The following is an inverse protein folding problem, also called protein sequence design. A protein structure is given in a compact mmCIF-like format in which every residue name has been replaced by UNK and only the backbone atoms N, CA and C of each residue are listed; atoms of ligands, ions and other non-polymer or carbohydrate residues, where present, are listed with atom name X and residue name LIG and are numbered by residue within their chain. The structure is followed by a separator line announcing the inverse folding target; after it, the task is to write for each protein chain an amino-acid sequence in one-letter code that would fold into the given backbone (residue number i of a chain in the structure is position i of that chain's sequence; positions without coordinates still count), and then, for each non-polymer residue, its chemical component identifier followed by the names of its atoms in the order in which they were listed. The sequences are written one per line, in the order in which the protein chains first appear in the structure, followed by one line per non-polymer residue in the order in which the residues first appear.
data_IF_478328057829
#
_entry.id   IF_478328057829
#
_cell.length_a   1.000
_cell.length_b   1.000
_cell.length_c   1.000
_cell.angle_alpha   90.00
_cell.angle_beta   90.00
_cell.angle_gamma   90.00
#
_symmetry.space_group_name_H-M   'P 1'
#
loop_
_entity.id
_entity.type
_entity.pdbx_description
1 polymer ?
#
# COMPACT_ATOMS: atom_id res chain seq x y z
N UNK A 1 -11.39 -7.97 13.67
CA UNK A 1 -11.36 -6.44 13.18
C UNK A 1 -11.40 -7.37 11.68
N UNK A 2 -12.66 -7.12 10.99
CA UNK A 2 -12.84 -7.30 9.45
C UNK A 2 -12.35 -6.23 8.81
N UNK A 3 -11.41 -6.56 7.82
CA UNK A 3 -10.32 -5.69 6.38
C UNK A 3 -11.06 -5.89 5.57
N UNK A 4 -10.88 -4.99 4.52
CA UNK A 4 -11.35 -5.79 3.12
C UNK A 4 -10.29 -4.87 2.26
N UNK A 5 -9.73 -5.63 1.15
CA UNK A 5 -9.39 -4.80 -0.24
C UNK A 5 -9.77 -4.62 -1.06
N UNK A 6 -9.38 -3.59 -1.84
CA UNK A 6 -9.91 -3.37 -3.11
C UNK A 6 -9.28 -3.67 -4.19
N UNK A 7 -9.48 -3.68 -5.61
CA UNK A 7 -9.13 -4.25 -6.48
C UNK A 7 -9.89 -3.28 -7.56
N UNK A 8 -9.44 -3.14 -8.56
CA UNK A 8 -9.40 -1.90 -9.51
C UNK A 8 -8.93 -1.62 -10.66
N UNK A 9 -9.18 -0.98 -11.95
CA UNK A 9 -8.49 -0.27 -12.58
C UNK A 9 -8.93 0.75 -12.95
N UNK A 10 -7.55 1.90 -12.29
CA UNK A 10 -7.29 3.16 -12.57
C UNK A 10 -6.88 3.76 -13.66
N UNK A 11 -7.07 4.80 -14.46
CA UNK A 11 -6.72 5.62 -15.45
C UNK A 11 -6.17 6.54 -15.37
N UNK A 12 -5.96 7.66 -16.46
CA UNK A 12 -5.68 8.83 -16.28
C UNK A 12 -7.36 9.63 -15.99
N UNK A 13 -8.52 9.38 -16.21
CA UNK A 13 -10.04 9.63 -15.89
C UNK A 13 -9.67 9.38 -14.60
N UNK A 14 -9.71 10.63 -14.06
CA UNK A 14 -10.34 10.84 -12.27
C UNK A 14 -11.32 10.16 -12.00
N UNK A 15 -12.63 11.31 -12.70
CA UNK A 15 -14.06 11.14 -12.39
C UNK A 15 -14.17 9.48 -12.35
N UNK A 16 -13.71 8.91 -13.62
CA UNK A 16 -14.44 7.33 -13.25
C UNK A 16 -13.25 6.56 -12.24
N UNK A 17 -12.55 7.21 -12.21
CA UNK A 17 -11.74 5.94 -11.30
C UNK A 17 -12.70 6.62 -9.96
N UNK A 18 -12.57 7.73 -9.57
CA UNK A 18 -13.29 8.06 -8.54
C UNK A 18 -14.41 7.34 -8.24
N UNK A 19 -15.74 7.33 -9.13
CA UNK A 19 -16.74 6.55 -9.16
C UNK A 19 -16.40 5.16 -8.65
N UNK A 20 -15.49 4.45 -9.70
CA UNK A 20 -15.38 3.02 -9.22
C UNK A 20 -14.90 3.09 -7.99
N UNK A 21 -13.77 4.01 -6.93
CA UNK A 21 -13.55 3.39 -6.22
C UNK A 21 -14.79 3.68 -5.11
N UNK A 22 -15.87 4.99 -5.18
CA UNK A 22 -16.52 4.83 -4.07
C UNK A 22 -17.33 3.69 -4.24
N UNK A 23 -17.93 3.32 -5.37
CA UNK A 23 -18.74 1.70 -5.48
C UNK A 23 -18.13 0.88 -4.90
N UNK A 24 -17.03 0.37 -4.94
CA UNK A 24 -16.26 -0.62 -4.32
C UNK A 24 -16.21 -0.78 -2.49
N UNK A 25 -15.78 0.41 -1.97
CA UNK A 25 -15.63 1.27 -0.67
C UNK A 25 -16.76 0.94 -0.37
N UNK A 26 -18.09 1.21 -0.57
CA UNK A 26 -19.51 1.07 -0.44
C UNK A 26 -19.64 -0.27 -0.25
N UNK A 27 -19.19 -1.12 -1.42
CA UNK A 27 -19.62 -2.36 -1.46
C UNK A 27 -18.56 -3.17 -0.08
N UNK A 28 -17.63 -2.60 -0.39
CA UNK A 28 -16.76 -2.99 0.93
C UNK A 28 -16.96 -3.07 2.76
N UNK A 29 -17.79 -1.84 2.99
CA UNK A 29 -18.67 -1.19 4.10
C UNK A 29 -20.20 -2.31 4.13
N UNK A 30 -20.48 -2.06 3.13
CA UNK A 30 -22.03 -3.29 2.73
C UNK A 30 -21.63 -4.72 3.77
N UNK A 31 -20.58 -4.96 3.13
CA UNK A 31 -19.54 -6.11 3.65
C UNK A 31 -18.96 -6.22 5.26
N UNK A 32 -19.32 -5.33 5.98
CA UNK A 32 -18.93 -5.49 7.27
C UNK A 32 -17.52 -4.96 7.43
N UNK A 33 -16.94 -4.59 6.40
CA UNK A 33 -15.71 -4.23 6.73
C UNK A 33 -15.31 -2.88 7.50
N UNK A 34 -14.79 -3.34 8.42
CA UNK A 34 -14.15 -2.04 9.60
C UNK A 34 -12.55 -1.56 9.18
N UNK A 35 -11.83 -1.72 8.24
CA UNK A 35 -10.39 -1.20 7.92
C UNK A 35 -10.44 -1.57 5.91
N UNK A 36 -10.89 -0.42 5.34
CA UNK A 36 -10.76 -0.58 3.96
C UNK A 36 -9.19 -0.27 3.02
N UNK A 37 -9.30 -0.69 2.42
CA UNK A 37 -7.64 -0.30 1.85
C UNK A 37 -7.86 -0.40 0.17
N UNK A 38 -7.95 1.24 -0.43
CA UNK A 38 -7.62 0.91 -1.70
C UNK A 38 -6.00 0.62 -2.44
N UNK A 39 -6.15 0.94 -4.02
CA UNK A 39 -4.86 0.32 -4.67
C UNK A 39 -4.02 2.20 -4.57
N UNK A 40 -2.96 1.81 -4.78
CA UNK A 40 -2.14 2.75 -5.62
C UNK A 40 -2.72 3.64 -6.56
N UNK A 41 -2.25 5.03 -6.39
CA UNK A 41 -2.60 6.31 -7.07
C UNK A 41 -4.20 5.47 -7.92
N UNK A 42 -4.85 5.19 -7.12
CA UNK A 42 -6.36 4.82 -7.18
C UNK A 42 -6.85 6.09 -7.49
N UNK A 43 -6.51 7.57 -7.60
CA UNK A 43 -7.46 8.66 -8.06
C UNK A 43 -6.95 9.06 -9.71
N UNK A 44 -5.66 8.90 -9.52
CA UNK A 44 -5.30 8.81 -11.24
C UNK A 44 -4.03 8.30 -11.44
N UNK A 45 -3.76 7.11 -12.48
CA UNK A 45 -3.03 5.88 -12.85
C UNK A 45 -2.39 6.45 -14.88
N UNK A 46 -1.39 6.76 -14.47
CA UNK A 46 -0.92 6.88 -16.26
C UNK A 46 0.34 7.49 -16.37
N UNK A 47 0.80 8.15 -17.31
CA UNK A 47 2.14 8.32 -17.90
C UNK A 47 2.26 9.52 -16.89
N UNK A 48 3.69 10.34 -16.22
CA UNK A 48 4.48 11.27 -15.89
C UNK A 48 3.40 12.58 -15.91
N UNK A 49 3.19 12.81 -17.40
CA UNK A 49 2.12 13.67 -17.78
C UNK A 49 1.16 14.06 -16.87
N UNK A 50 0.32 12.67 -16.88
CA UNK A 50 -0.78 12.45 -16.40
C UNK A 50 -0.70 12.69 -15.28
N UNK A 51 0.08 12.39 -13.96
CA UNK A 51 0.23 12.27 -13.18
C UNK A 51 0.50 14.08 -12.47
N UNK A 52 1.34 14.44 -12.80
CA UNK A 52 1.58 16.14 -13.11
C UNK A 52 0.56 16.77 -12.95
N UNK A 53 -0.82 16.87 -13.97
CA UNK A 53 -2.13 16.93 -14.45
C UNK A 53 -3.17 16.47 -13.62
N UNK A 54 -3.10 14.90 -12.76
CA UNK A 54 -3.80 14.98 -11.61
C UNK A 54 -3.65 15.14 -9.98
N UNK A 55 -2.30 15.44 -9.91
CA UNK A 55 -1.77 16.22 -8.43
C UNK A 55 -2.35 16.69 -8.08
N UNK A 56 -2.63 16.52 -6.48
CA UNK A 56 -3.64 16.87 -5.86
C UNK A 56 -2.84 17.39 -4.24
N UNK A 57 -3.04 18.68 -3.84
CA UNK A 57 -2.74 18.69 -2.22
C UNK A 57 -3.52 17.44 -1.30
N UNK A 58 -2.95 17.13 -0.04
CA UNK A 58 -3.64 16.00 0.89
C UNK A 58 -5.03 16.52 1.25
N UNK A 59 -5.15 18.16 1.05
CA UNK A 59 -6.93 18.50 1.21
C UNK A 59 -7.91 18.79 -0.28
N UNK A 60 -6.79 17.86 -0.88
CA UNK A 60 -8.00 17.94 -2.56
C UNK A 60 -9.37 17.31 -2.99
N UNK A 61 -9.51 17.21 -3.89
CA UNK A 61 -10.91 16.62 -4.25
C UNK A 61 -11.15 15.17 -3.91
N UNK A 62 -10.00 13.97 -4.82
CA UNK A 62 -10.07 13.10 -4.44
C UNK A 62 -9.88 12.40 -2.81
N UNK A 63 -9.00 13.11 -1.58
CA UNK A 63 -9.11 12.90 -0.51
C UNK A 63 -10.52 13.04 0.29
N UNK A 64 -11.05 14.48 0.19
CA UNK A 64 -12.13 14.93 0.38
C UNK A 64 -13.56 13.51 -0.21
N UNK A 65 -13.12 13.26 -0.85
CA UNK A 65 -14.21 12.38 -1.25
C UNK A 65 -14.18 11.07 -0.43
N UNK A 66 -13.07 10.77 -0.38
CA UNK A 66 -12.66 9.69 0.69
C UNK A 66 -12.79 9.75 2.00
N UNK A 67 -12.71 10.69 2.10
CA UNK A 67 -13.25 11.38 3.84
C UNK A 67 -15.07 10.97 3.78
N UNK A 68 -15.22 11.91 3.36
CA UNK A 68 -17.15 11.31 2.98
C UNK A 68 -17.74 9.92 3.19
N UNK A 69 -16.36 9.42 2.30
CA UNK A 69 -17.11 8.05 2.53
C UNK A 69 -16.61 7.02 3.91
N UNK A 70 -15.28 7.50 4.62
CA UNK A 70 -14.80 6.75 5.56
C UNK A 70 -16.31 7.16 6.36
N UNK A 71 -16.20 8.62 6.23
CA UNK A 71 -17.79 9.28 7.34
C UNK A 71 -19.16 7.96 7.04
N UNK A 72 -19.90 8.46 5.91
CA UNK A 72 -20.81 7.81 5.76
C UNK A 72 -20.85 6.57 5.76
N UNK A 73 -19.96 5.62 5.79
CA UNK A 73 -19.74 4.22 6.57
C UNK A 73 -19.57 4.18 8.05
N UNK A 74 -18.69 5.08 8.78
CA UNK A 74 -18.22 5.06 9.75
C UNK A 74 -17.22 3.57 9.87
N UNK A 75 -16.30 3.83 8.73
CA UNK A 75 -14.91 2.50 9.02
C UNK A 75 -13.86 3.78 8.69
N UNK A 76 -12.59 2.77 8.98
CA UNK A 76 -11.54 3.63 8.92
C UNK A 76 -10.69 3.00 7.27
N UNK A 77 -10.63 3.96 7.00
CA UNK A 77 -10.16 3.84 5.40
C UNK A 77 -8.76 4.67 5.11
N UNK A 78 -7.62 3.25 4.41
CA UNK A 78 -6.28 3.43 3.96
C UNK A 78 -7.16 3.77 2.05
N UNK A 79 -6.97 5.33 2.17
CA UNK A 79 -7.01 5.81 0.83
C UNK A 79 -5.58 5.41 -0.29
N UNK A 80 -5.75 4.78 -0.48
CA UNK A 80 -5.04 4.15 -1.20
C UNK A 80 -3.08 4.54 -1.57
N UNK A 81 -3.33 4.93 -2.35
CA UNK A 81 -2.50 6.94 -2.71
C UNK A 81 -2.36 7.16 -3.56
N UNK A 82 -2.00 8.26 -3.73
CA UNK A 82 -2.12 9.49 -4.78
C UNK A 82 -0.81 10.03 -4.64
N UNK A 83 -0.69 10.70 -6.23
CA UNK A 83 0.20 11.73 -6.57
C UNK A 83 0.14 13.14 -5.53
N UNK A 84 0.50 13.14 -4.68
CA UNK A 84 0.39 14.37 -3.86
C UNK A 84 1.30 15.52 -4.35
N UNK A 85 0.88 16.85 -4.62
CA UNK A 85 1.34 18.27 -4.83
C UNK A 85 1.48 18.72 -3.58
N UNK A 86 3.14 18.61 -2.68
CA UNK A 86 3.31 18.92 -1.74
C UNK A 86 3.11 20.60 -1.45
N UNK A 87 2.59 21.10 -0.01
CA UNK A 87 2.15 22.34 -0.14
C UNK A 87 3.42 23.73 -0.32
N UNK A 88 4.22 23.24 -0.07
CA UNK A 88 6.47 23.62 -0.32
C UNK A 88 6.56 22.69 -1.44
N UNK A 89 6.52 23.17 -2.79
CA UNK A 89 6.36 22.12 -4.14
C UNK A 89 8.32 21.94 -4.09
N UNK A 90 8.91 20.58 -4.51
CA UNK A 90 10.32 20.79 -4.87
C UNK A 90 10.66 22.08 -6.13
N UNK A 91 12.14 22.31 -6.06
CA UNK A 91 12.17 23.17 -6.96
C UNK A 91 12.78 22.52 -8.70
N UNK A 92 12.26 21.16 -8.50
CA UNK A 92 12.39 20.50 -9.76
C UNK A 92 10.88 20.00 -10.02
N UNK A 93 9.49 20.35 -9.30
CA UNK A 93 8.55 20.60 -9.45
C UNK A 93 8.06 18.60 -9.42
N UNK A 94 8.62 17.78 -8.54
CA UNK A 94 8.50 16.61 -8.24
C UNK A 94 7.40 16.22 -6.99
N UNK A 95 6.52 15.72 -7.43
CA UNK A 95 5.42 14.93 -6.19
C UNK A 95 5.95 13.85 -5.44
N UNK A 96 5.07 13.31 -4.17
CA UNK A 96 4.98 12.66 -3.47
C UNK A 96 3.96 11.43 -4.03
N UNK A 97 4.65 10.28 -4.32
CA UNK A 97 3.76 9.16 -3.80
C UNK A 97 3.16 8.92 -2.05
N UNK A 98 1.76 9.38 -1.76
CA UNK A 98 1.62 9.35 -0.51
C UNK A 98 0.10 8.89 -0.47
N UNK A 99 -0.05 8.02 0.83
CA UNK A 99 -0.88 6.98 1.13
C UNK A 99 -1.43 7.56 2.35
N UNK A 100 -2.71 7.71 2.66
CA UNK A 100 -3.27 8.17 4.02
C UNK A 100 -4.12 7.04 4.60
N UNK A 101 -4.49 7.22 5.89
CA UNK A 101 -5.38 6.73 6.40
C UNK A 101 -6.58 7.81 7.38
N UNK A 102 -7.39 7.43 7.30
CA UNK A 102 -9.25 8.47 7.25
C UNK A 102 -9.41 7.16 8.47
N UNK A 103 -9.79 8.24 9.35
CA UNK A 103 -10.50 7.60 10.38
C UNK A 103 -12.22 7.74 9.89
N UNK A 104 -12.89 7.48 11.31
CA UNK A 104 -14.52 6.99 10.84
C UNK A 104 -14.92 8.45 10.39
N UNK A 105 -14.45 9.18 11.49
CA UNK A 105 -15.29 10.56 11.30
C UNK A 105 -14.43 11.07 10.19
N UNK A 106 -14.07 10.85 9.46
CA UNK A 106 -13.55 11.37 8.04
C UNK A 106 -12.30 12.12 8.34
N UNK A 107 -11.46 12.06 9.21
CA UNK A 107 -10.23 12.99 9.47
C UNK A 107 -8.94 12.44 9.08
N UNK A 108 -8.00 12.83 8.15
CA UNK A 108 -6.69 12.65 7.63
C UNK A 108 -5.90 11.84 9.47
N UNK A 109 -5.85 10.92 9.93
CA UNK A 109 -5.03 10.81 11.11
C UNK A 109 -3.11 10.48 10.77
N UNK A 110 -2.98 9.78 9.69
CA UNK A 110 -1.49 9.68 8.73
C UNK A 110 -1.28 9.66 7.57
N UNK A 111 0.13 10.21 7.19
CA UNK A 111 -0.05 9.93 5.87
C UNK A 111 1.61 10.02 5.83
N UNK A 112 1.76 8.85 4.72
CA UNK A 112 2.76 8.17 4.24
C UNK A 112 3.31 8.33 2.98
N UNK A 113 4.48 8.55 2.57
CA UNK A 113 5.29 9.18 1.34
C UNK A 113 5.99 8.51 1.02
N UNK A 114 6.03 7.16 0.00
CA UNK A 114 6.33 6.10 -0.24
C UNK A 114 8.16 6.53 -0.55
N UNK A 115 8.78 5.82 0.37
CA UNK A 115 10.21 5.56 0.28
C UNK A 115 10.74 5.26 -0.94
N UNK A 116 10.43 4.03 -0.94
CA UNK A 116 11.37 3.52 -2.12
C UNK A 116 10.77 3.64 -3.90
N UNK A 117 11.35 4.31 -4.57
CA UNK A 117 10.79 4.72 -6.03
C UNK A 117 11.12 3.50 -7.35
N UNK A 118 10.16 3.54 -7.90
CA UNK A 118 10.12 2.14 -9.04
C UNK A 118 11.23 2.54 -10.23
N UNK A 119 12.39 2.76 -10.08
CA UNK A 119 13.43 3.02 -11.16
C UNK A 119 14.20 1.53 -11.61
N UNK A 120 13.23 0.74 -12.13
CA UNK A 120 13.74 -0.53 -12.58
C UNK A 120 13.67 -0.57 -14.24
N UNK A 121 14.58 -1.79 -15.12
CA UNK A 121 14.50 -2.28 -16.25
C UNK A 121 13.89 -3.49 -15.79
N UNK A 122 12.84 -3.96 -16.22
CA UNK A 122 12.09 -4.91 -16.46
C UNK A 122 11.20 -5.49 -17.36
N UNK A 123 11.24 -7.01 -17.49
CA UNK A 123 9.92 -7.34 -19.29
C UNK A 123 9.79 -6.44 -20.37
N UNK A 124 11.75 -5.87 -20.24
CA UNK A 124 11.64 -5.14 -21.68
C UNK A 124 11.18 -3.52 -21.32
N UNK A 125 10.48 -3.34 -20.29
CA UNK A 125 10.45 -1.80 -20.13
C UNK A 125 10.93 -1.37 -19.24
N UNK A 126 11.41 0.36 -19.59
CA UNK A 126 11.83 1.07 -18.34
C UNK A 126 10.62 1.76 -17.96
N UNK A 127 10.92 1.77 -16.41
CA UNK A 127 10.15 2.46 -15.59
C UNK A 127 11.32 3.19 -14.56
N UNK A 128 10.82 4.73 -14.61
CA UNK A 128 11.53 5.69 -13.66
C UNK A 128 10.63 7.13 -13.11
N UNK A 129 9.93 6.13 -11.87
CA UNK A 129 9.54 7.13 -11.07
C UNK A 129 9.64 8.12 -10.40
N UNK A 130 11.41 8.13 -10.47
CA UNK A 130 12.08 9.12 -10.09
C UNK A 130 12.06 10.68 -10.61
N UNK A 131 11.46 10.38 -12.19
CA UNK A 131 11.39 11.56 -13.17
C UNK A 131 10.11 12.28 -12.97
N UNK A 132 8.98 11.57 -11.85
CA UNK A 132 7.90 12.47 -11.85
C UNK A 132 7.54 12.60 -10.41
N UNK A 133 8.36 11.84 -9.22
CA UNK A 133 7.96 11.78 -7.97
C UNK A 133 9.38 12.00 -6.88
N UNK A 134 9.36 12.16 -5.86
CA UNK A 134 10.59 12.44 -4.73
C UNK A 134 10.19 11.45 -3.70
N UNK A 135 10.85 10.68 -3.33
CA UNK A 135 10.98 10.00 -1.97
C UNK A 135 11.05 10.02 -0.86
N UNK A 136 9.58 9.95 0.19
CA UNK A 136 9.86 9.96 1.62
C UNK A 136 11.23 9.28 2.39
N UNK A 137 10.88 10.39 3.72
CA UNK A 137 12.06 9.74 4.48
C UNK A 137 11.71 9.16 5.79
N UNK A 138 10.08 9.09 5.87
CA UNK A 138 9.61 8.64 7.12
C UNK A 138 8.90 7.40 7.02
N UNK A 139 9.26 6.54 8.47
CA UNK A 139 8.53 5.43 8.66
C UNK A 139 7.50 5.45 9.69
N UNK A 140 6.63 5.29 9.55
CA UNK A 140 5.26 5.92 9.37
C UNK A 140 4.38 4.57 10.33
N UNK A 141 3.98 4.35 11.92
CA UNK A 141 2.90 3.38 12.05
C UNK A 141 2.06 4.24 12.46
N UNK A 142 0.66 3.85 12.78
CA UNK A 142 -0.51 4.35 12.30
C UNK A 142 -1.35 3.54 13.70
N UNK A 143 -2.57 4.20 13.98
CA UNK A 143 -3.63 2.83 14.82
C UNK A 143 -4.61 3.03 14.23
N UNK A 144 -5.86 2.23 13.86
CA UNK A 144 -7.28 1.91 13.45
C UNK A 144 -7.67 0.96 14.00
N UNK A 145 -8.52 1.47 15.11
CA UNK A 145 -9.44 0.81 16.32
C UNK A 145 -8.25 -0.41 17.17
N UNK A 146 -7.70 -0.14 17.39
CA UNK A 146 -6.55 -0.85 18.65
C UNK A 146 -5.60 -1.66 17.77
N UNK A 147 -5.94 -1.21 16.23
CA UNK A 147 -4.60 -2.21 15.52
C UNK A 147 -3.75 -1.64 14.94
N UNK A 148 -2.20 -1.31 15.06
CA UNK A 148 -1.12 -0.92 14.94
C UNK A 148 -0.76 -1.30 13.61
N UNK A 149 -0.89 -0.26 12.48
CA UNK A 149 -1.09 -0.13 10.97
C UNK A 149 0.56 0.29 10.33
N UNK A 150 1.62 -0.65 9.87
CA UNK A 150 2.75 -0.14 9.44
C UNK A 150 2.28 0.39 7.91
N UNK A 151 2.65 1.50 7.66
CA UNK A 151 2.44 1.99 6.05
C UNK A 151 2.76 2.14 5.13
N UNK A 152 2.51 1.47 4.23
CA UNK A 152 3.99 1.09 2.84
C UNK A 152 3.14 1.34 1.40
N UNK A 153 3.62 1.28 0.58
CA UNK A 153 3.24 1.69 -0.61
C UNK A 153 4.38 0.37 -2.04
N UNK A 154 3.47 -0.16 -2.69
CA UNK A 154 3.97 -1.06 -3.67
C UNK A 154 5.44 -1.59 -3.89
N UNK A 155 6.42 -0.80 -4.28
CA UNK A 155 7.45 -1.03 -4.12
C UNK A 155 8.22 -1.46 -2.89
N UNK A 156 7.75 -0.65 -2.01
CA UNK A 156 8.38 -1.03 -0.52
C UNK A 156 8.21 -2.26 -0.02
N UNK A 157 7.27 -3.26 -0.44
CA UNK A 157 6.98 -4.31 -0.84
C UNK A 157 8.79 -5.18 -0.89
N UNK A 158 9.55 -4.73 -1.62
CA UNK A 158 10.91 -5.91 -1.81
C UNK A 158 11.93 -4.94 -0.87
N UNK A 159 11.18 -4.41 0.35
CA UNK A 159 12.87 -3.69 0.79
C UNK A 159 12.34 -4.69 2.72
N UNK A 160 12.85 -5.64 2.86
CA UNK A 160 12.25 -6.01 4.68
C UNK A 160 12.83 -5.27 5.51
N UNK A 161 14.15 -4.66 5.29
CA UNK A 161 14.34 -3.65 6.55
C UNK A 161 13.41 -2.64 6.53
N UNK A 162 12.36 -1.96 5.96
CA UNK A 162 11.30 -1.17 6.38
C UNK A 162 10.08 -1.64 7.45
N UNK A 163 9.84 -3.12 7.12
CA UNK A 163 8.79 -4.15 7.33
C UNK A 163 9.57 -4.73 8.87
N UNK A 164 10.19 -4.68 8.61
CA UNK A 164 11.29 -5.25 10.21
C UNK A 164 11.38 -3.87 11.42
N UNK A 165 11.23 -2.78 10.66
CA UNK A 165 11.45 -1.07 11.57
C UNK A 165 9.86 -1.21 11.97
N UNK A 166 8.93 -1.23 11.43
CA UNK A 166 7.56 -0.82 11.05
C UNK A 166 7.00 -2.38 12.63
N UNK A 167 7.53 -3.73 12.27
CA UNK A 167 7.29 -4.61 13.28
C UNK A 167 7.55 -4.17 14.26
N UNK A 168 9.05 -3.80 14.87
CA UNK A 168 10.10 -3.68 15.80
C UNK A 168 9.13 -2.56 16.30
N UNK A 169 8.60 -1.36 15.73
CA UNK A 169 8.06 0.01 16.53
C UNK A 169 6.32 -0.40 16.63
N UNK A 170 6.19 -1.80 16.83
CA UNK A 170 5.09 -2.29 17.60
C UNK A 170 3.80 -2.76 16.32
N UNK A 171 4.02 -2.44 14.83
CA UNK A 171 2.95 -3.08 13.46
C UNK A 171 2.68 -4.30 14.08
N UNK A 172 1.02 -3.97 14.02
CA UNK A 172 0.67 -5.77 13.99
C UNK A 172 -0.10 -6.43 12.68
N UNK A 173 -0.22 -5.02 11.55
CA UNK A 173 -0.76 -5.00 10.40
C UNK A 173 0.39 -4.39 9.29
N UNK A 174 0.66 -4.69 8.16
CA UNK A 174 0.73 -3.62 6.92
C UNK A 174 -0.23 -3.50 6.17
N UNK A 175 0.00 -2.25 5.28
CA UNK A 175 -0.88 -1.93 4.33
C UNK A 175 -0.29 -1.55 3.01
N UNK A 176 -0.52 -2.64 2.33
CA UNK A 176 0.27 -2.27 0.65
C UNK A 176 -1.18 -2.33 -0.18
N UNK A 177 -0.89 -0.74 -0.46
CA UNK A 177 -1.48 -0.28 -2.12
C UNK A 177 -0.29 -0.59 -3.29
N UNK A 178 -1.01 -1.31 -4.09
CA UNK A 178 -0.13 -1.38 -5.03
C UNK A 178 -0.52 -1.40 -6.51
N UNK A 179 0.28 -0.76 -7.35
CA UNK A 179 -0.09 -0.97 -9.21
C UNK A 179 0.98 -1.97 -9.58
N UNK A 180 1.70 -3.08 -8.76
CA UNK A 180 2.07 -4.21 -9.13
C UNK A 180 2.47 -4.47 -10.08
N UNK A 181 3.55 -4.57 -11.38
CA UNK A 181 3.88 -5.30 -12.75
C UNK A 181 3.14 -6.64 -13.05
N UNK A 182 2.39 -6.91 -14.00
CA UNK A 182 2.12 -8.34 -14.41
C UNK A 182 3.07 -8.96 -14.27
N UNK A 183 4.31 -8.26 -14.81
CA UNK A 183 5.49 -9.39 -15.19
C UNK A 183 5.92 -9.71 -14.25
N UNK A 184 6.26 -8.70 -13.02
CA UNK A 184 6.79 -9.57 -11.70
C UNK A 184 5.94 -9.97 -10.75
N UNK A 185 4.89 -9.85 -10.80
CA UNK A 185 3.62 -10.15 -9.91
C UNK A 185 3.20 -11.57 -10.19
N UNK A 186 3.62 -12.17 -10.93
CA UNK A 186 3.18 -13.93 -11.39
C UNK A 186 4.17 -14.42 -10.40
N UNK A 187 5.38 -13.59 -10.23
CA UNK A 187 6.78 -14.68 -9.78
C UNK A 187 6.55 -14.02 -8.34
N UNK A 188 6.67 -12.98 -7.94
CA UNK A 188 6.89 -12.44 -6.68
C UNK A 188 6.10 -11.69 -5.45
N UNK A 189 4.39 -11.55 -6.29
CA UNK A 189 3.46 -11.00 -5.60
C UNK A 189 3.35 -11.72 -4.07
N UNK A 190 2.45 -12.89 -4.53
CA UNK A 190 1.98 -13.85 -3.52
C UNK A 190 3.32 -13.78 -2.43
N UNK A 191 4.24 -14.35 -3.08
CA UNK A 191 5.79 -14.84 -2.11
C UNK A 191 5.91 -13.23 -1.36
N UNK A 192 6.22 -12.43 -1.28
CA UNK A 192 6.86 -11.45 -0.79
C UNK A 192 6.00 -11.02 0.11
N UNK A 193 4.13 -10.74 -0.08
CA UNK A 193 3.28 -11.01 0.88
C UNK A 193 2.89 -11.39 2.07
N UNK A 194 3.66 -12.50 2.19
CA UNK A 194 3.58 -14.21 2.76
C UNK A 194 5.04 -13.90 3.24
N UNK A 195 6.25 -13.70 2.91
CA UNK A 195 7.51 -13.48 3.61
C UNK A 195 7.11 -12.30 4.60
N UNK A 196 6.40 -10.99 4.10
CA UNK A 196 6.39 -9.97 4.77
C UNK A 196 5.48 -10.16 6.55
N UNK A 197 4.55 -11.11 5.68
CA UNK A 197 3.65 -11.45 7.09
C UNK A 197 4.41 -12.71 7.75
N UNK A 198 4.96 -13.51 7.42
CA UNK A 198 5.59 -14.97 8.14
C UNK A 198 7.23 -14.51 8.76
N UNK A 199 7.78 -13.26 8.25
CA UNK A 199 8.77 -13.23 9.05
C UNK A 199 8.69 -11.50 10.01
N UNK A 200 7.67 -11.35 10.07
CA UNK A 200 7.58 -10.16 11.35
C UNK A 200 6.25 -10.50 11.78
N UNK A 201 5.71 -12.24 11.68
CA UNK A 201 4.47 -12.19 12.69
C UNK A 201 3.31 -11.48 12.46
N UNK A 202 2.72 -10.54 11.27
CA UNK A 202 1.90 -9.64 11.40
C UNK A 202 1.56 -9.71 9.97
N UNK A 203 -0.12 -9.18 10.36
CA UNK A 203 -0.57 -9.51 8.59
C UNK A 203 -0.34 -8.96 7.85
N UNK A 204 -0.91 -9.26 6.40
CA UNK A 204 -0.60 -8.15 5.25
C UNK A 204 -1.83 -8.12 4.21
N UNK A 205 -2.65 -6.90 4.39
CA UNK A 205 -3.58 -6.19 3.61
C UNK A 205 -2.90 -5.16 2.36
N UNK A 206 -3.21 -6.11 1.38
CA UNK A 206 -2.35 -5.83 -0.32
C UNK A 206 -3.41 -5.57 -0.80
N UNK A 207 -3.47 -4.14 -1.47
CA UNK A 207 -4.74 -3.76 -2.42
C UNK A 207 -4.38 -3.67 -3.46
N UNK A 208 -4.49 -4.25 -5.01
CA UNK A 208 -3.77 -4.02 -6.02
C UNK A 208 -4.76 -3.13 -6.85
N UNK A 209 -3.69 -2.63 -8.15
CA UNK A 209 -4.35 -2.33 -9.58
C UNK A 209 -4.02 -3.64 -10.37
N UNK A 210 -5.60 -3.87 -11.02
CA UNK A 210 -5.44 -4.91 -12.07
C UNK A 210 -5.48 -4.25 -13.51
N UNK A 211 -5.07 -4.93 -14.18
CA UNK A 211 -5.51 -4.71 -15.98
C UNK A 211 -4.40 -3.78 -16.27
N UNK A 212 -4.61 -3.00 -17.68
CA UNK A 212 -4.16 -2.51 -18.36
C UNK A 212 -4.36 -1.25 -17.99
N UNK A 213 -3.04 -0.08 -17.79
CA UNK A 213 -3.02 1.20 -17.35
C UNK A 213 -2.62 1.93 -18.68
N UNK A 214 -2.40 3.04 -19.42
CA UNK A 214 -1.72 3.54 -20.49
C UNK A 214 -0.34 4.13 -19.56
N UNK A 215 0.30 4.58 -20.46
CA UNK A 215 1.05 3.96 -21.72
C UNK A 215 1.28 2.53 -22.28
N UNK A 216 1.81 2.12 -21.27
CA UNK A 216 2.57 0.54 -21.18
C UNK A 216 2.37 -0.09 -20.26
N UNK A 217 1.25 0.24 -19.32
CA UNK A 217 1.46 -0.96 -17.88
C UNK A 217 0.42 -1.42 -17.79
N UNK A 218 0.53 -2.79 -17.26
CA UNK A 218 -0.60 -4.05 -16.88
C UNK A 218 0.04 -4.04 -15.38
N UNK A 219 -1.43 -4.03 -14.66
CA UNK A 219 -1.20 -4.09 -13.14
C UNK A 219 -1.57 -5.72 -13.11
N UNK A 220 -0.88 -6.40 -12.26
CA UNK A 220 -1.36 -7.56 -11.44
C UNK A 220 -2.75 -8.13 -11.13
N UNK A 221 -2.93 -7.31 -10.32
CA UNK A 221 -4.18 -7.51 -9.66
C UNK A 221 -3.74 -8.16 -8.32
N UNK A 222 -4.83 -9.67 -7.76
CA UNK A 222 -4.61 -10.40 -6.98
C UNK A 222 -4.19 -9.72 -5.75
N UNK A 223 -5.12 -8.66 -5.43
CA UNK A 223 -5.47 -7.97 -3.84
C UNK A 223 -5.80 -8.84 -2.98
N UNK A 224 -4.82 -8.89 -1.66
CA UNK A 224 -5.41 -10.29 -0.85
C UNK A 224 -5.10 -9.77 0.31
N UNK A 225 -4.97 -10.50 1.38
CA UNK A 225 -5.04 -10.64 2.68
C UNK A 225 -4.38 -11.70 3.44
N UNK A 226 -3.38 -11.46 4.15
CA UNK A 226 -2.17 -12.62 4.66
C UNK A 226 -2.09 -12.78 6.19
N UNK A 227 -2.56 -13.81 6.16
CA UNK A 227 -2.43 -13.97 8.02
C UNK A 227 -0.74 -14.18 8.85
N UNK A 228 -0.12 -13.73 9.83
CA UNK A 228 0.98 -13.89 10.51
C UNK A 228 1.48 -14.83 10.19
N UNK A 229 1.37 -16.17 10.25
CA UNK A 229 1.75 -17.32 9.89
C UNK A 229 1.70 -17.71 8.59
N UNK A 230 1.12 -16.73 7.62
CA UNK A 230 1.93 -16.88 5.93
C UNK A 230 0.24 -17.26 5.17
N UNK A 231 -0.61 -17.78 5.95
CA UNK A 231 -2.21 -18.27 5.15
C UNK A 231 -2.35 -17.16 4.37
N UNK A 232 -2.85 -17.08 3.26
CA UNK A 232 -3.27 -16.06 2.46
C UNK A 232 -5.36 -16.65 2.76
N UNK A 233 -5.98 -15.86 3.36
CA UNK A 233 -7.01 -15.48 3.70
C UNK A 233 -7.91 -15.35 2.89
N UNK A 234 -7.82 -14.27 2.37
CA UNK A 234 -8.65 -13.88 0.61
C UNK A 234 -7.83 -13.27 -0.38
N UNK A 235 -8.23 -13.31 -1.47
CA UNK A 235 -7.89 -13.05 -2.54
C UNK A 235 -9.30 -12.28 -3.52
N UNK A 236 -8.78 -11.55 -4.28
CA UNK A 236 -9.40 -11.10 -4.69
C UNK A 236 -9.84 -11.36 -6.49
N UNK A 237 -10.89 -11.89 -6.97
CA UNK A 237 -10.85 -12.33 -8.20
C UNK A 237 -10.12 -11.64 -9.19
N UNK A 238 -10.68 -12.63 -10.57
CA UNK A 238 -9.86 -11.43 -11.63
C UNK A 238 -10.85 -10.26 -12.49
N UNK A 239 -10.33 -8.94 -12.64
CA UNK A 239 -11.25 -7.66 -11.94
C UNK A 239 -11.51 -6.98 -11.10
N UNK A 240 -12.24 -5.84 -11.73
CA UNK A 240 -12.71 -5.29 -10.59
C UNK A 240 -13.58 -6.17 -9.31
N UNK A 241 -13.55 -5.21 -7.89
CA UNK A 241 -14.16 -6.11 -6.45
C UNK A 241 -13.65 -6.00 -5.23
N UNK A 242 -13.90 -6.68 -4.28
CA UNK A 242 -12.99 -6.68 -3.04
C UNK A 242 -12.76 -8.16 -2.38
N UNK A 243 -11.87 -8.20 -1.72
CA UNK A 243 -11.72 -9.29 -0.74
C UNK A 243 -11.70 -9.13 0.80
N UNK A 244 -12.19 -9.82 1.25
CA UNK A 244 -12.50 -9.35 3.02
C UNK A 244 -12.34 -10.96 3.21
N UNK A 245 -11.41 -10.33 5.22
CA UNK A 245 -11.13 -11.08 5.67
C UNK A 245 -11.10 -10.74 7.43
N UNK A 246 -11.80 -11.60 8.45
CA UNK A 246 -10.89 -11.49 9.38
C UNK A 246 -10.10 -11.58 10.40
N UNK A 247 -9.83 -9.97 10.90
CA UNK A 247 -8.04 -10.46 11.25
C UNK A 247 -8.49 -11.00 12.66
N UNK A 248 -7.54 -11.97 13.47
CA UNK A 248 -7.93 -12.92 14.36
C UNK A 248 -6.64 -12.47 15.70
N UNK A 249 -6.34 -11.32 15.62
CA UNK A 249 -5.45 -11.14 16.83
C UNK A 249 -5.22 -11.81 17.39
N UNK A 250 -6.16 -12.43 18.36
CA UNK A 250 -5.68 -13.28 19.50
C UNK A 250 -4.51 -14.65 18.80
N UNK A 251 -5.05 -14.90 17.68
CA UNK A 251 -3.98 -15.64 16.77
C UNK A 251 -3.18 -15.15 16.78
N UNK A 252 -3.19 -14.18 15.95
CA UNK A 252 -1.27 -13.40 16.38
C UNK A 252 -0.57 -13.60 17.18
N UNK A 253 -1.21 -13.35 18.29
CA UNK A 253 -0.74 -13.25 19.93
C UNK A 253 -0.17 -14.77 20.36
N UNK A 254 -1.03 -15.56 19.94
CA UNK A 254 -0.34 -16.96 19.72
C UNK A 254 0.80 -17.50 18.94
N UNK A 255 0.91 -17.22 17.78
CA UNK A 255 2.02 -17.42 16.82
C UNK A 255 3.26 -16.51 17.19
N UNK A 256 2.72 -15.10 17.87
CA UNK A 256 4.08 -14.68 18.47
C UNK A 256 4.90 -15.19 20.04
N UNK A 257 3.48 -16.04 20.83
CA UNK A 257 3.95 -16.52 22.02
C UNK A 257 4.66 -17.56 20.93
N UNK A 258 4.11 -18.53 20.45
CA UNK A 258 4.64 -20.07 20.44
C UNK A 258 5.92 -20.22 19.50
N UNK A 259 6.25 -18.96 18.62
CA UNK A 259 7.26 -18.77 17.18
C UNK A 259 7.58 -16.97 17.97
N UNK A 260 8.59 -17.06 18.94
CA UNK A 260 9.01 -15.34 19.14
C UNK A 260 10.38 -15.04 18.43
N UNK A 261 9.83 -15.39 16.64
CA UNK A 261 11.32 -14.65 16.02
C UNK A 261 11.56 -12.97 16.43
N UNK A 262 10.59 -12.41 16.74
CA UNK A 262 10.32 -10.64 16.97
C UNK A 262 11.73 -10.35 17.83
N UNK A 263 11.48 -11.60 19.31
CA UNK A 263 12.22 -11.22 20.49
C UNK A 263 13.17 -11.73 20.31
N UNK A 264 13.74 -13.04 19.85
CA UNK A 264 14.85 -13.50 19.48
C UNK A 264 15.90 -13.15 18.49
N UNK A 265 15.55 -12.21 17.91
CA UNK A 265 16.48 -11.18 17.51
C UNK A 265 17.35 -10.86 17.71
N UNK A 266 18.76 -10.67 17.21
CA UNK A 266 19.94 -10.41 18.13
C UNK A 266 20.26 -8.65 17.27
N UNK A 267 19.82 -8.11 17.71
CA UNK A 267 20.49 -6.68 16.53
C UNK A 267 21.89 -6.06 16.63
N UNK A 268 22.30 -6.46 18.02
CA UNK A 268 23.71 -6.08 18.75
C UNK A 268 24.59 -7.15 17.02
N UNK A 269 24.57 -8.06 16.90
CA UNK A 269 25.51 -9.03 15.62
C UNK A 269 25.15 -8.64 14.43
N UNK A 270 24.04 -7.18 14.38
CA UNK A 270 23.85 -7.38 12.62
C UNK A 270 24.42 -5.90 12.58
N UNK A 271 25.52 -5.58 11.75
CA UNK A 271 25.84 -4.34 11.51
C UNK A 271 25.63 -4.09 9.98
N UNK A 272 24.96 -2.46 9.60
CA UNK A 272 25.03 -2.26 8.23
C UNK A 272 26.22 -2.26 7.57
N UNK A 273 26.76 -3.05 6.32
CA UNK A 273 28.07 -2.65 5.60
C UNK A 273 28.11 -1.38 5.37
N UNK A 274 29.28 -0.70 5.47
CA UNK A 274 29.54 0.47 4.46
C UNK A 274 28.90 0.99 3.14
N UNK A 275 27.86 1.44 2.78
CA UNK A 275 27.42 1.88 1.42
C UNK A 275 28.29 1.31 0.34
N UNK A 276 27.35 0.06 0.30
CA UNK A 276 28.37 -0.37 -1.04
C UNK A 276 28.39 0.14 -2.12
N UNK A 277 29.27 0.36 -2.91
CA UNK A 277 29.41 1.52 -3.91
C UNK A 277 27.98 0.66 -5.18
N UNK A 278 27.24 1.11 -6.04
CA UNK A 278 26.20 0.53 -6.86
C UNK A 278 26.89 -0.52 -7.42
N UNK A 279 26.97 -1.54 -7.63
CA UNK A 279 27.50 -2.53 -8.35
C UNK A 279 26.97 -2.15 -9.69
N UNK A 280 27.73 -1.83 -10.61
CA UNK A 280 27.49 -1.14 -12.06
C UNK A 280 27.18 -2.59 -12.93
N UNK A 281 26.00 -2.47 -13.21
CA UNK A 281 25.39 -3.27 -13.93
C UNK A 281 26.09 -3.24 -15.12
N UNK A 282 27.34 -4.39 -15.43
CA UNK A 282 28.06 -4.72 -16.51
C UNK A 282 27.81 -4.65 -17.98
#
# INVERSE_FOLDING_TARGET
MRAAVVQMNSTAERDRNLASAERLVRQAGGAGAQLIVLPEKWNVLGSAADLQAGAEPLDGPSLGAAQVWARDLGTWLIAGSIAERPAEPAEDGRLFNTSTLIDPEGEVVAAYRKIHLFDVEVGGATYRESDAEQPGSEVVLAEANGLELGLTVCYDLRFPELYRILAVRGARAFTVPSAFTTHTGRDHWEVLLRARAIENQAFVIAAGQHGAAPPNYESYGRSAIVDPWGVVLAVAADGEGIATADLDLAAQQRVRASLPSLANRRPEAYRWPDPVEAVSSG
#
